data_IF_072617518727
#
_entry.id   IF_072617518727
#
_cell.length_a   1.000
_cell.length_b   1.000
_cell.length_c   1.000
_cell.angle_alpha   90.00
_cell.angle_beta   90.00
_cell.angle_gamma   90.00
#
_symmetry.space_group_name_H-M   'P 1'
#
loop_
_entity.id
_entity.type
_entity.pdbx_description
1 polymer ?
#
# COMPACT_ATOMS: atom_id res chain seq x y z
N UNK A 1 -6.08 26.42 13.65
CA UNK A 1 -6.31 27.52 13.14
C UNK A 1 -5.49 28.76 13.85
N UNK A 2 -5.88 29.15 15.40
CA UNK A 2 -5.02 30.08 15.58
C UNK A 2 -3.85 30.52 15.35
N UNK A 3 -3.13 29.67 14.80
CA UNK A 3 -1.54 30.01 14.84
C UNK A 3 -1.20 29.92 13.24
N UNK A 4 -1.84 28.85 12.66
CA UNK A 4 -1.12 28.36 11.19
C UNK A 4 -2.21 27.86 10.61
N UNK A 5 -2.57 27.59 9.79
CA UNK A 5 -3.59 26.48 8.46
C UNK A 5 -2.77 25.98 7.84
N UNK A 6 -1.42 26.57 7.03
CA UNK A 6 -1.17 25.83 6.10
C UNK A 6 -0.05 26.65 6.32
N UNK A 7 1.47 25.72 5.53
CA UNK A 7 2.86 25.69 5.64
C UNK A 7 3.14 24.72 4.50
N UNK A 8 4.24 25.36 3.66
CA UNK A 8 4.34 24.54 2.70
C UNK A 8 5.47 23.57 3.30
N UNK A 9 5.98 22.16 2.80
CA UNK A 9 6.96 21.30 2.86
C UNK A 9 8.06 21.95 2.94
N UNK A 10 8.39 22.89 2.71
CA UNK A 10 9.80 24.11 2.53
C UNK A 10 10.24 24.11 4.08
N UNK A 11 9.04 24.69 4.79
CA UNK A 11 9.24 25.02 6.46
C UNK A 11 9.26 23.63 7.31
N UNK A 12 9.53 23.74 8.74
CA UNK A 12 9.31 23.19 10.36
C UNK A 12 7.98 23.80 10.38
N UNK A 13 6.89 22.95 11.01
CA UNK A 13 6.00 23.17 11.92
C UNK A 13 5.93 22.59 13.34
N UNK A 14 5.99 22.71 14.61
CA UNK A 14 5.59 21.56 15.75
C UNK A 14 4.20 20.59 15.14
N UNK A 15 3.16 21.03 14.92
CA UNK A 15 2.03 19.97 14.57
C UNK A 15 2.22 19.11 13.79
N UNK A 16 3.39 19.10 13.01
CA UNK A 16 3.44 18.14 11.85
C UNK A 16 4.38 17.20 12.44
N UNK A 17 5.67 18.21 13.19
CA UNK A 17 6.98 16.80 13.87
C UNK A 17 6.23 16.02 14.83
N UNK A 18 5.92 16.57 15.59
CA UNK A 18 5.46 16.12 16.47
C UNK A 18 4.07 14.96 16.37
N UNK A 19 3.15 14.93 15.38
CA UNK A 19 2.27 13.80 14.91
C UNK A 19 3.14 12.67 13.82
N UNK A 20 3.90 13.24 13.24
CA UNK A 20 5.39 12.58 12.50
C UNK A 20 6.22 11.53 13.39
N UNK A 21 6.65 11.87 14.77
CA UNK A 21 6.97 11.53 15.86
C UNK A 21 6.45 10.23 16.60
N UNK A 22 4.97 10.90 16.54
CA UNK A 22 4.05 9.58 17.45
C UNK A 22 4.03 8.85 16.68
N UNK A 23 3.24 8.91 15.27
CA UNK A 23 3.08 8.38 14.12
C UNK A 23 4.01 7.24 14.17
N UNK A 24 5.36 7.34 14.07
CA UNK A 24 6.82 6.50 13.81
C UNK A 24 6.46 5.62 14.89
N UNK A 25 6.24 6.42 16.31
CA UNK A 25 6.40 5.71 17.52
C UNK A 25 5.56 4.39 16.99
N UNK A 26 4.22 5.03 17.39
CA UNK A 26 3.31 3.73 17.20
C UNK A 26 3.16 2.82 16.13
N UNK A 27 3.86 2.88 14.87
CA UNK A 27 3.94 2.54 13.79
C UNK A 27 4.87 1.25 13.77
N UNK A 28 5.68 1.65 14.15
CA UNK A 28 7.18 0.70 14.57
C UNK A 28 7.85 1.15 12.95
N UNK A 29 7.38 2.28 11.96
CA UNK A 29 8.41 2.67 11.39
C UNK A 29 9.20 3.87 11.65
N UNK A 30 10.07 3.90 10.70
CA UNK A 30 11.10 5.01 10.72
C UNK A 30 10.97 6.26 9.85
N UNK A 31 9.78 6.60 9.20
CA UNK A 31 9.22 7.40 8.47
C UNK A 31 8.11 8.22 8.72
N UNK A 32 7.36 9.03 8.58
CA UNK A 32 6.16 9.40 7.96
C UNK A 32 6.17 10.30 6.69
N UNK A 33 5.00 9.88 5.99
CA UNK A 33 4.72 11.05 5.19
C UNK A 33 3.57 10.88 4.97
N UNK A 34 2.70 12.75 5.20
CA UNK A 34 1.94 13.14 4.97
C UNK A 34 1.16 13.49 3.49
N UNK A 35 0.10 12.97 3.52
CA UNK A 35 -1.10 13.08 2.11
C UNK A 35 -2.05 13.79 2.53
N UNK A 36 -2.80 14.32 1.63
CA UNK A 36 -4.59 14.39 1.82
C UNK A 36 -5.44 13.46 1.45
N UNK A 37 -5.36 12.17 1.22
CA UNK A 37 -5.78 11.42 0.89
C UNK A 37 -5.81 9.85 1.43
N UNK A 38 -6.54 8.94 1.33
CA UNK A 38 -5.95 7.74 1.41
C UNK A 38 -5.52 7.13 -0.17
N UNK A 39 -6.35 7.44 -1.14
CA UNK A 39 -5.82 7.50 -2.66
C UNK A 39 -4.65 8.17 -2.73
N UNK A 40 -3.77 9.06 -2.41
CA UNK A 40 -2.89 9.87 -2.48
C UNK A 40 -1.75 8.83 -1.75
N UNK A 41 -1.96 9.05 -0.75
CA UNK A 41 -1.27 7.74 0.41
C UNK A 41 -0.97 6.35 -0.27
N UNK A 42 -1.39 5.28 -0.76
CA UNK A 42 -1.43 4.88 -2.05
C UNK A 42 -0.52 5.25 -2.94
N UNK A 43 -0.22 5.85 -3.92
CA UNK A 43 -0.33 6.63 -4.81
C UNK A 43 1.24 6.94 -4.47
N UNK A 44 1.39 7.67 -3.13
CA UNK A 44 2.48 7.39 -2.31
C UNK A 44 3.53 6.37 -2.06
N UNK A 45 2.49 5.21 -1.92
CA UNK A 45 3.42 4.00 -1.49
C UNK A 45 3.90 2.92 -2.36
N UNK A 46 2.90 3.07 -3.65
CA UNK A 46 3.42 2.81 -5.09
C UNK A 46 4.11 3.04 -5.64
N UNK A 47 4.54 4.40 -5.95
CA UNK A 47 6.02 5.13 -6.09
C UNK A 47 6.82 4.93 -5.50
N UNK A 48 6.94 4.96 -4.09
CA UNK A 48 8.02 4.08 -3.44
C UNK A 48 8.15 3.19 -3.16
N UNK A 49 7.72 2.01 -3.46
CA UNK A 49 8.06 0.56 -3.93
C UNK A 49 8.97 0.59 -5.69
N UNK A 50 7.97 1.27 -6.33
CA UNK A 50 9.00 1.23 -7.66
C UNK A 50 10.20 1.99 -7.58
N UNK A 51 10.24 2.85 -6.98
CA UNK A 51 11.37 3.86 -6.89
C UNK A 51 12.54 3.16 -6.11
N UNK A 52 12.24 2.55 -4.78
CA UNK A 52 13.24 0.97 -4.12
C UNK A 52 13.52 0.37 -5.46
N UNK A 53 12.79 -0.59 -6.02
CA UNK A 53 13.11 -1.54 -7.17
C UNK A 53 13.47 -0.87 -7.91
N UNK A 54 13.52 0.33 -8.27
CA UNK A 54 14.65 0.84 -9.74
C UNK A 54 15.85 1.57 -8.89
N UNK A 55 16.40 1.93 -7.30
CA UNK A 55 17.89 1.50 -6.98
C UNK A 55 18.24 0.59 -7.05
N UNK A 56 17.19 -0.47 -6.81
CA UNK A 56 17.84 -1.83 -6.68
C UNK A 56 18.61 -2.41 -8.02
N UNK A 57 17.55 -1.97 -8.99
CA UNK A 57 17.61 -3.25 -9.96
C UNK A 57 17.93 -2.38 -11.11
N UNK A 58 17.92 -0.86 -11.34
CA UNK A 58 18.32 -0.79 -12.22
C UNK A 58 17.55 -0.37 -13.65
N UNK A 59 16.23 -0.85 -13.53
CA UNK A 59 15.13 -0.63 -14.25
C UNK A 59 13.77 -0.55 -13.87
N UNK A 60 13.11 -0.28 -14.97
CA UNK A 60 11.48 0.26 -14.23
C UNK A 60 10.15 -0.31 -14.94
N UNK A 61 10.29 -1.49 -15.27
CA UNK A 61 9.22 -2.50 -15.70
C UNK A 61 8.89 -3.53 -14.20
N UNK A 62 9.09 -3.03 -13.09
CA UNK A 62 8.53 -3.81 -11.88
C UNK A 62 6.91 -3.81 -12.17
N UNK A 63 6.44 -5.28 -11.62
CA UNK A 63 5.20 -5.36 -11.06
C UNK A 63 4.90 -5.37 -10.13
N UNK A 64 3.22 -5.72 -9.52
CA UNK A 64 2.99 -5.14 -8.35
C UNK A 64 1.83 -6.51 -7.85
N UNK A 65 2.00 -7.06 -7.28
CA UNK A 65 0.56 -8.26 -6.65
C UNK A 65 0.14 -7.23 -5.77
N UNK A 66 -1.68 -7.40 -6.17
CA UNK A 66 -2.86 -6.91 -5.35
C UNK A 66 -3.78 -7.97 -4.82
N UNK A 67 -4.59 -7.90 -4.11
CA UNK A 67 -5.86 -8.54 -3.49
C UNK A 67 -6.80 -8.64 -4.25
N UNK A 68 -7.21 -9.90 -5.16
CA UNK A 68 -8.62 -9.74 -5.86
C UNK A 68 -9.69 -9.54 -4.42
N UNK A 69 -10.55 -8.78 -5.00
CA UNK A 69 -11.80 -7.86 -4.08
C UNK A 69 -11.02 -6.86 -3.20
N UNK A 70 -9.76 -6.44 -3.39
CA UNK A 70 -9.40 -4.81 -2.50
C UNK A 70 -9.79 -3.82 -3.34
N UNK A 71 -10.04 -3.14 -2.27
CA UNK A 71 -10.55 -1.47 -2.55
C UNK A 71 -9.01 -0.25 -1.98
N UNK A 72 -8.46 0.32 -2.96
CA UNK A 72 -7.19 1.24 -2.44
C UNK A 72 -6.85 2.51 -2.93
N UNK A 73 -8.43 2.53 -3.86
CA UNK A 73 -8.69 4.54 -4.07
C UNK A 73 -9.36 3.84 -5.52
N UNK A 74 -9.12 5.72 -5.99
CA UNK A 74 -10.31 5.77 -7.72
C UNK A 74 -9.07 6.68 -7.92
N UNK A 75 -8.27 7.21 -7.65
CA UNK A 75 -6.90 7.83 -8.72
C UNK A 75 -6.16 6.60 -9.49
N UNK A 76 -5.82 6.60 -11.16
CA UNK A 76 -5.18 5.63 -12.10
C UNK A 76 -4.46 4.75 -11.33
N UNK A 77 -3.45 4.98 -10.55
CA UNK A 77 -2.68 4.02 -9.74
C UNK A 77 -3.13 3.70 -8.87
N UNK A 78 -3.77 4.32 -8.08
CA UNK A 78 -4.60 2.96 -6.91
C UNK A 78 -5.73 2.61 -7.26
N UNK A 79 -6.40 3.13 -8.48
CA UNK A 79 -7.38 1.95 -9.02
C UNK A 79 -6.62 0.81 -9.79
N UNK A 80 -5.63 1.05 -10.28
CA UNK A 80 -5.00 0.14 -10.85
C UNK A 80 -4.52 -1.23 -10.26
N UNK A 81 -4.39 -0.59 -8.91
CA UNK A 81 -4.61 -2.34 -7.73
C UNK A 81 -5.96 -2.30 -7.08
N UNK A 82 -6.71 -1.74 -7.10
CA UNK A 82 -8.00 -2.15 -6.57
C UNK A 82 -8.38 -3.08 -7.46
N UNK A 83 -8.61 -4.64 -6.45
CA UNK A 83 -8.72 -5.73 -6.78
C UNK A 83 -10.59 -6.11 -7.27
N UNK A 84 -11.60 -5.05 -7.39
CA UNK A 84 -12.40 -5.25 -8.30
C UNK A 84 -12.49 -4.70 -9.37
N UNK A 85 -12.87 -5.47 -10.82
CA UNK A 85 -12.67 -5.36 -11.60
C UNK A 85 -14.24 -4.26 -11.77
N UNK A 86 -15.25 -4.11 -11.53
CA UNK A 86 -16.77 -3.72 -11.30
C UNK A 86 -15.67 -2.08 -11.75
N UNK A 87 -15.14 -1.67 -10.81
CA UNK A 87 -14.66 -0.37 -10.18
C UNK A 87 -13.32 0.36 -11.45
N UNK A 88 -12.28 -0.84 -12.03
CA UNK A 88 -11.22 -1.04 -13.15
C UNK A 88 -12.47 -0.93 -14.38
N UNK A 89 -12.54 -1.24 -15.12
CA UNK A 89 -13.18 -1.86 -16.18
C UNK A 89 -13.69 -0.27 -17.35
N UNK A 90 -14.19 0.80 -16.84
CA UNK A 90 -15.01 1.86 -17.22
C UNK A 90 -13.83 2.54 -17.65
N UNK A 91 -12.21 2.17 -16.78
CA UNK A 91 -11.36 3.29 -17.06
C UNK A 91 -9.76 2.61 -17.37
N UNK A 92 -10.22 1.26 -18.33
CA UNK A 92 -8.66 0.79 -19.00
C UNK A 92 -8.62 1.23 -20.34
N UNK A 93 -7.33 1.18 -20.40
CA UNK A 93 -6.21 0.71 -19.74
C UNK A 93 -5.64 1.46 -18.88
N UNK A 94 -5.57 0.73 -17.66
CA UNK A 94 -4.80 1.73 -16.24
C UNK A 94 -3.29 1.14 -16.22
N UNK A 95 -2.43 1.10 -15.08
CA UNK A 95 -1.32 1.29 -15.05
C UNK A 95 -1.19 -0.23 -15.43
N UNK A 96 0.08 -0.75 -15.96
CA UNK A 96 0.87 -1.94 -16.45
C UNK A 96 1.44 -2.62 -15.03
N UNK A 97 1.47 -3.96 -15.65
CA UNK A 97 2.75 -4.73 -14.43
C UNK A 97 1.55 -4.77 -13.33
N UNK A 98 0.25 -5.04 -12.99
CA UNK A 98 -0.59 -5.18 -11.33
C UNK A 98 -1.18 -6.91 -12.15
N UNK A 99 -0.86 -7.38 -11.02
CA UNK A 99 -1.00 -8.72 -11.07
C UNK A 99 -2.16 -8.93 -9.51
N UNK A 100 -3.24 -10.12 -9.92
CA UNK A 100 -4.08 -10.28 -8.93
C UNK A 100 -3.65 -11.52 -8.02
N UNK A 101 -3.99 -11.61 -6.63
CA UNK A 101 -3.86 -12.80 -6.46
C UNK A 101 -5.04 -12.92 -5.20
N UNK A 102 -5.48 -14.01 -4.44
CA UNK A 102 -6.43 -14.29 -3.63
C UNK A 102 -6.35 -14.12 -2.44
N UNK A 103 -7.27 -13.17 -1.87
CA UNK A 103 -7.02 -12.77 -0.39
C UNK A 103 -6.36 -14.18 0.52
N UNK A 104 -6.26 -14.00 1.66
CA UNK A 104 -6.00 -15.12 2.86
C UNK A 104 -5.46 -16.36 2.03
N UNK A 105 -5.14 -16.50 0.80
CA UNK A 105 -4.13 -17.77 0.00
C UNK A 105 -2.71 -17.25 -0.41
N UNK A 106 -1.69 -17.76 0.38
CA UNK A 106 -0.32 -17.11 0.07
C UNK A 106 0.04 -18.50 -0.76
N UNK A 107 -0.32 -19.26 -1.30
CA UNK A 107 -0.21 -19.88 -2.46
C UNK A 107 -0.38 -19.26 -4.13
N UNK A 108 -1.64 -18.85 -3.70
CA UNK A 108 -2.17 -17.52 -5.18
C UNK A 108 -1.12 -16.44 -5.07
N UNK A 109 -0.66 -15.60 -4.29
CA UNK A 109 0.44 -14.86 -3.81
C UNK A 109 1.79 -15.51 -4.88
N UNK A 110 2.28 -16.62 -4.15
CA UNK A 110 3.23 -16.86 -5.13
C UNK A 110 3.13 -17.30 -6.06
N UNK A 111 2.47 -17.65 -6.80
CA UNK A 111 2.05 -18.26 -8.31
C UNK A 111 2.06 -17.10 -9.32
N UNK A 112 2.12 -15.41 -8.35
CA UNK A 112 2.20 -14.34 -8.94
C UNK A 112 3.06 -13.83 -9.16
N UNK A 113 4.25 -14.25 -8.10
CA UNK A 113 5.81 -13.67 -8.03
C UNK A 113 6.59 -14.12 -9.48
N UNK A 114 7.36 -13.06 -10.11
CA UNK A 114 7.86 -12.89 -10.93
C UNK A 114 9.43 -12.23 -10.54
N UNK A 115 10.56 -12.37 -11.34
CA UNK A 115 11.49 -11.93 -10.70
C UNK A 115 11.54 -10.00 -11.26
N UNK A 116 10.57 -9.68 -11.69
CA UNK A 116 9.63 -8.20 -11.42
C UNK A 116 9.18 -7.73 -10.51
N UNK A 117 8.79 -8.62 -9.80
CA UNK A 117 8.24 -7.99 -8.34
C UNK A 117 9.06 -7.41 -7.59
N UNK A 118 8.05 -6.07 -7.36
CA UNK A 118 8.99 -5.16 -6.26
C UNK A 118 7.98 -5.15 -5.36
N UNK A 119 6.29 -5.10 -4.67
CA UNK A 119 5.80 -4.94 -3.51
C UNK A 119 4.71 -6.22 -3.73
N UNK A 120 4.18 -5.94 -2.75
CA UNK A 120 2.96 -7.02 -2.63
C UNK A 120 1.83 -6.05 -1.89
N UNK A 121 0.59 -5.50 -2.05
CA UNK A 121 -0.41 -4.85 -1.49
C UNK A 121 -1.54 -5.47 -0.92
N UNK A 122 -2.20 -5.02 0.62
CA UNK A 122 -2.88 -5.78 0.88
C UNK A 122 -3.66 -5.18 2.02
N UNK A 123 -4.79 -5.19 2.37
CA UNK A 123 -5.63 -4.77 3.50
C UNK A 123 -5.43 -5.56 4.75
N UNK A 124 -5.52 -5.44 5.99
CA UNK A 124 -5.60 -6.09 7.27
C UNK A 124 -6.66 -6.49 7.05
N UNK A 125 -7.92 -5.83 6.88
CA UNK A 125 -9.18 -5.90 6.32
C UNK A 125 -9.75 -5.82 5.25
N UNK A 126 -10.10 -6.64 4.33
CA UNK A 126 -11.00 -6.10 3.06
C UNK A 126 -12.01 -5.47 3.51
N UNK A 127 -12.22 -4.18 3.86
CA UNK A 127 -13.83 -3.21 3.67
C UNK A 127 -14.37 -3.32 3.01
N UNK A 128 -14.18 -2.83 1.99
CA UNK A 128 -15.41 -3.41 0.69
C UNK A 128 -15.43 -4.35 -0.03
N UNK A 129 -14.60 -5.09 0.63
CA UNK A 129 -14.81 -6.54 -0.31
C UNK A 129 -15.48 -7.32 0.74
N UNK A 130 -16.30 -6.81 1.77
CA UNK A 130 -17.15 -7.43 2.64
C UNK A 130 -16.47 -7.41 3.97
N UNK A 131 -15.83 -7.34 4.88
CA UNK A 131 -15.66 -6.97 5.90
C UNK A 131 -14.51 -8.48 5.94
N UNK A 132 -13.84 -8.94 5.74
CA UNK A 132 -13.22 -10.16 5.58
C UNK A 132 -11.73 -9.54 5.95
N UNK A 133 -11.16 -10.13 7.61
CA UNK A 133 -10.05 -10.41 8.35
C UNK A 133 -8.99 -10.81 7.37
N UNK A 134 -7.50 -10.56 7.61
CA UNK A 134 -6.82 -11.67 7.11
C UNK A 134 -6.31 -12.57 8.19
N UNK A 135 -5.93 -13.62 7.61
CA UNK A 135 -5.63 -14.36 8.79
C UNK A 135 -3.91 -13.87 8.88
N UNK A 136 -3.77 -14.69 10.37
CA UNK A 136 -2.26 -14.06 11.04
C UNK A 136 -1.17 -14.70 9.98
N UNK A 137 -2.10 -16.94 9.62
CA UNK A 137 -0.56 -17.04 8.91
C UNK A 137 -0.63 -16.59 7.52
N UNK A 138 -1.62 -15.47 7.14
CA UNK A 138 -1.80 -15.39 5.73
C UNK A 138 -0.38 -13.85 5.62
N UNK A 139 -0.51 -12.69 6.85
CA UNK A 139 0.05 -12.04 7.04
C UNK A 139 1.37 -12.16 7.35
N UNK A 140 1.91 -13.32 8.39
CA UNK A 140 2.87 -13.77 9.05
C UNK A 140 3.76 -14.48 7.17
N UNK A 141 3.14 -14.85 6.20
CA UNK A 141 3.83 -15.49 5.55
C UNK A 141 3.56 -14.99 3.84
N UNK A 142 3.29 -13.60 3.75
CA UNK A 142 3.14 -12.21 3.41
C UNK A 142 4.93 -11.65 3.84
N UNK A 143 4.95 -11.56 5.28
CA UNK A 143 6.10 -10.81 5.65
C UNK A 143 7.14 -11.92 5.39
N UNK A 144 7.27 -13.08 5.73
CA UNK A 144 8.69 -13.63 5.28
C UNK A 144 9.14 -13.73 3.92
N UNK A 145 7.78 -13.78 2.79
CA UNK A 145 8.16 -14.34 1.29
C UNK A 145 7.90 -12.80 1.06
N UNK A 146 7.85 -11.62 1.72
CA UNK A 146 8.50 -10.20 1.54
C UNK A 146 9.95 -9.70 1.59
N UNK A 147 10.16 -10.68 2.89
CA UNK A 147 11.56 -10.56 3.59
C UNK A 147 12.75 -11.11 2.77
N UNK A 148 12.56 -12.70 1.79
CA UNK A 148 12.75 -13.34 1.36
C UNK A 148 13.47 -13.28 0.16
N UNK A 149 12.69 -12.52 -0.77
CA UNK A 149 12.47 -12.22 -1.81
C UNK A 149 12.91 -10.85 -2.18
N UNK A 150 13.39 -9.39 -0.80
CA UNK A 150 13.24 -8.44 -0.81
C UNK A 150 12.18 -7.37 -1.88
N UNK A 151 11.12 -7.65 -1.55
CA UNK A 151 9.73 -7.16 -2.20
C UNK A 151 9.12 -6.29 -0.98
N UNK A 152 8.71 -5.06 -1.42
CA UNK A 152 8.49 -4.24 -0.33
C UNK A 152 6.58 -4.59 -0.03
N UNK A 153 6.19 -5.04 1.14
CA UNK A 153 5.13 -5.10 1.55
C UNK A 153 4.58 -4.06 2.23
N UNK A 154 3.57 -3.81 1.31
CA UNK A 154 2.25 -2.42 1.99
C UNK A 154 1.29 -3.19 2.51
N UNK A 155 0.84 -2.50 3.33
CA UNK A 155 -0.18 -3.23 4.65
C UNK A 155 -1.20 -1.69 4.15
N UNK A 156 -2.26 -1.60 3.54
CA UNK A 156 -2.99 -0.41 3.41
C UNK A 156 -4.47 -1.07 4.77
N UNK A 157 -3.76 0.27 5.60
CA UNK A 157 -4.95 0.24 7.09
C UNK A 157 -5.13 1.54 6.84
N UNK A 158 -5.97 2.43 5.36
CA UNK A 158 -6.98 4.19 5.51
C UNK A 158 -7.87 3.60 5.91
N UNK A 159 -8.77 2.18 5.83
CA UNK A 159 -9.75 1.74 6.47
C UNK A 159 -9.62 1.44 8.39
N UNK A 160 -9.12 0.38 8.28
CA UNK A 160 -8.90 -0.56 9.56
C UNK A 160 -7.87 -0.24 10.47
N UNK A 161 -6.94 1.14 9.93
CA UNK A 161 -5.52 1.75 11.05
C UNK A 161 -6.26 2.50 12.12
N UNK A 162 -5.59 3.06 12.59
CA UNK A 162 -5.79 4.32 13.46
C UNK A 162 -6.63 3.65 14.92
N UNK A 163 -6.45 2.39 15.22
CA UNK A 163 -7.49 1.67 16.30
C UNK A 163 -8.27 1.64 15.98
N UNK A 164 -9.33 1.58 14.50
CA UNK A 164 -10.22 1.08 14.34
C UNK A 164 -10.69 -0.16 14.93
N UNK A 165 -9.69 -1.09 14.44
CA UNK A 165 -9.81 -2.32 15.00
C UNK A 165 -8.63 -3.00 15.85
N UNK A 166 -8.17 -2.26 17.39
CA UNK A 166 -7.15 -2.10 18.25
C UNK A 166 -6.43 -1.51 18.29
#
# INVERSE_FOLDING_TARGET
IDKLMHISNLYYNEPIIDAGARLVQASHMEKAFFTNSGTEAIEGALKAAKKYAYERDGHADHEIIAMNHSFHGRSIGALSVTGNAHYREPFEPLMGGVKFADFNDLESVKAQITDKTCAIITETVQGEGGIYPATKEFLEGLRKLCDEKDIILILDEIQCGMGRTG
#
